data_IF_279854530877
#
_entry.id   IF_279854530877
#
_cell.length_a   1.000
_cell.length_b   1.000
_cell.length_c   1.000
_cell.angle_alpha   90.00
_cell.angle_beta   90.00
_cell.angle_gamma   90.00
#
_symmetry.space_group_name_H-M   'P 1'
#
loop_
_entity.id
_entity.type
_entity.pdbx_description
1 polymer ?
#
# COMPACT_ATOMS: atom_id res chain seq x y z
N UNK A 1 11.66 9.50 -18.54
CA UNK A 1 10.75 9.29 -17.42
C UNK A 1 11.24 8.20 -16.15
N UNK A 2 10.82 8.73 -15.12
CA UNK A 2 11.27 7.74 -14.01
C UNK A 2 10.02 7.95 -12.79
N UNK A 3 9.13 6.52 -13.04
CA UNK A 3 8.23 6.43 -11.71
C UNK A 3 9.42 5.78 -10.91
N UNK A 4 8.84 6.42 -9.26
CA UNK A 4 10.07 5.46 -8.62
C UNK A 4 9.31 4.68 -7.67
N UNK A 5 10.07 3.32 -7.39
CA UNK A 5 10.11 2.56 -6.61
C UNK A 5 8.63 2.47 -5.07
N UNK A 6 7.80 2.05 -5.23
CA UNK A 6 7.35 2.45 -3.91
C UNK A 6 6.13 3.62 -3.43
N UNK A 7 6.62 4.54 -4.91
CA UNK A 7 5.58 5.77 -4.62
C UNK A 7 4.44 5.12 -5.79
N UNK A 8 3.40 6.01 -4.93
CA UNK A 8 1.82 5.85 -5.30
C UNK A 8 1.34 6.65 -6.46
N UNK A 9 0.74 6.13 -7.70
CA UNK A 9 0.89 7.11 -8.57
C UNK A 9 -0.73 7.35 -8.68
N UNK A 10 -1.89 8.14 -9.38
CA UNK A 10 -2.77 8.06 -9.63
C UNK A 10 -3.07 8.66 -11.23
N UNK A 11 -4.01 7.63 -12.09
CA UNK A 11 -3.91 8.44 -13.30
C UNK A 11 -4.99 9.59 -13.15
N UNK A 12 -4.20 10.45 -13.98
CA UNK A 12 -4.96 11.42 -13.67
C UNK A 12 -5.74 12.15 -15.82
N UNK A 13 -4.72 11.01 -16.71
CA UNK A 13 -5.60 11.58 -18.19
C UNK A 13 -5.28 9.58 -18.04
N UNK A 14 -6.62 9.22 -18.95
CA UNK A 14 -7.13 7.79 -18.91
C UNK A 14 -6.37 7.59 -20.23
N UNK A 15 -5.55 6.15 -19.87
CA UNK A 15 -5.16 5.46 -21.30
C UNK A 15 -5.12 4.07 -21.37
N UNK A 16 -4.66 3.40 -22.41
CA UNK A 16 -5.21 2.04 -22.89
C UNK A 16 -3.83 1.17 -23.15
N UNK A 17 -3.63 -0.17 -22.04
CA UNK A 17 -2.61 -0.25 -21.91
C UNK A 17 -2.45 -1.71 -23.64
N UNK A 18 -1.43 -1.85 -23.77
CA UNK A 18 -0.96 -3.32 -24.83
C UNK A 18 -2.27 -4.43 -24.89
N UNK A 19 -2.81 -4.84 -23.40
CA UNK A 19 -3.71 -5.95 -23.03
C UNK A 19 -5.32 -4.55 -23.72
N UNK A 20 -5.52 -4.05 -23.84
CA UNK A 20 -6.90 -3.20 -24.03
C UNK A 20 -7.50 -3.01 -23.02
N UNK A 21 -6.62 -3.13 -21.78
CA UNK A 21 -7.10 -2.74 -20.30
C UNK A 21 -7.33 -1.25 -20.36
N UNK A 22 -8.59 -0.52 -20.36
CA UNK A 22 -8.86 1.18 -19.36
C UNK A 22 -7.92 1.06 -18.43
N UNK A 23 -6.93 2.52 -18.44
CA UNK A 23 -6.37 2.41 -16.83
C UNK A 23 -7.55 3.93 -16.74
N UNK A 24 -8.08 4.01 -15.95
CA UNK A 24 -9.74 5.02 -16.02
C UNK A 24 -8.97 6.06 -14.88
N UNK A 25 -9.04 7.83 -15.18
CA UNK A 25 -9.05 8.59 -13.76
C UNK A 25 -9.62 8.17 -12.87
N UNK A 26 -8.19 8.33 -12.01
CA UNK A 26 -8.49 7.81 -10.30
C UNK A 26 -8.26 6.99 -10.17
N UNK A 27 -7.52 5.81 -11.21
CA UNK A 27 -7.30 4.97 -10.61
C UNK A 27 -5.67 4.99 -9.96
N UNK A 28 -5.41 4.46 -9.40
CA UNK A 28 -4.13 4.52 -8.19
C UNK A 28 -3.52 2.77 -8.18
N UNK A 29 -2.36 3.31 -8.16
CA UNK A 29 -1.33 2.08 -7.64
C UNK A 29 -0.06 2.26 -7.43
N UNK A 30 0.80 1.93 -6.59
CA UNK A 30 2.02 1.79 -6.07
C UNK A 30 2.95 1.17 -7.49
N UNK A 31 3.75 1.65 -7.84
CA UNK A 31 5.31 1.49 -8.88
C UNK A 31 5.85 0.19 -7.63
N UNK A 32 6.22 -0.85 -8.49
CA UNK A 32 7.19 -1.63 -7.94
C UNK A 32 8.52 -1.63 -8.46
N UNK A 33 8.50 -2.01 -10.00
CA UNK A 33 9.64 -2.09 -10.90
C UNK A 33 9.38 -1.98 -12.13
N UNK A 34 10.06 -1.66 -12.92
CA UNK A 34 9.85 -1.86 -14.92
C UNK A 34 10.82 -3.13 -15.40
N UNK A 35 10.27 -3.23 -16.53
CA UNK A 35 10.85 -4.19 -17.29
C UNK A 35 10.96 -3.60 -18.79
N UNK A 36 12.36 -3.49 -19.40
CA UNK A 36 12.27 -3.43 -20.97
C UNK A 36 12.74 -4.22 -22.09
N UNK A 37 12.00 -4.59 -23.02
CA UNK A 37 12.21 -5.89 -23.77
C UNK A 37 12.62 -5.02 -25.17
N UNK A 38 14.13 -4.39 -25.46
CA UNK A 38 14.18 -3.47 -26.34
C UNK A 38 13.90 -4.29 -27.96
N UNK A 39 14.17 -5.37 -28.04
CA UNK A 39 13.82 -6.24 -29.48
C UNK A 39 12.20 -5.80 -29.76
N UNK A 40 11.26 -5.69 -28.72
CA UNK A 40 10.18 -5.38 -28.98
C UNK A 40 8.92 -4.30 -28.41
N UNK A 41 10.12 -3.28 -28.33
CA UNK A 41 9.64 -1.97 -27.93
C UNK A 41 9.22 -2.40 -26.39
N UNK A 42 8.94 -3.61 -25.70
CA UNK A 42 8.13 -3.40 -24.88
C UNK A 42 8.33 -3.21 -23.10
N UNK A 43 7.74 -1.96 -23.00
CA UNK A 43 7.74 -1.82 -21.42
C UNK A 43 6.53 -2.08 -20.13
N UNK A 44 7.23 -3.47 -19.49
CA UNK A 44 6.33 -3.67 -18.18
C UNK A 44 6.47 -2.82 -17.81
N UNK A 45 5.25 -2.04 -16.35
CA UNK A 45 5.13 -1.73 -15.21
C UNK A 45 4.78 -2.54 -14.25
N UNK A 46 5.70 -3.24 -13.46
CA UNK A 46 4.87 -3.75 -12.03
C UNK A 46 4.26 -2.77 -10.85
N UNK A 47 2.94 -3.15 -10.68
CA UNK A 47 2.26 -2.24 -9.97
C UNK A 47 1.60 -2.99 -8.95
N UNK A 48 1.65 -2.75 -7.53
CA UNK A 48 0.76 -3.37 -6.42
C UNK A 48 -0.89 -2.45 -6.93
N UNK A 49 -2.01 -2.93 -6.61
CA UNK A 49 -3.45 -1.96 -6.66
C UNK A 49 -3.53 -2.35 -5.30
N UNK A 50 -4.75 -1.27 -4.76
CA UNK A 50 -5.15 -1.26 -3.60
C UNK A 50 -5.62 -2.52 -3.48
N UNK A 51 -5.10 -3.08 -2.20
CA UNK A 51 -5.36 -4.26 -1.54
C UNK A 51 -4.38 -5.65 -1.91
N UNK A 52 -2.90 -4.27 -2.42
CA UNK A 52 -2.09 -5.48 -2.47
C UNK A 52 -1.58 -6.62 -3.38
N UNK A 53 -2.40 -6.54 -4.58
CA UNK A 53 -2.16 -7.66 -4.98
C UNK A 53 -1.11 -7.30 -6.44
N UNK A 54 -0.48 -7.39 -6.72
CA UNK A 54 0.75 -7.05 -8.13
C UNK A 54 -0.23 -7.37 -9.49
N UNK A 55 0.18 -6.62 -9.85
CA UNK A 55 -0.59 -6.42 -12.08
C UNK A 55 0.69 -5.88 -12.33
N UNK A 56 0.96 -6.76 -13.65
CA UNK A 56 1.83 -5.86 -14.72
C UNK A 56 0.82 -5.03 -15.99
N UNK A 57 1.39 -4.06 -16.35
CA UNK A 57 0.62 -3.10 -17.43
C UNK A 57 1.76 -3.05 -18.48
N UNK A 58 1.34 -3.82 -19.56
CA UNK A 58 2.05 -3.56 -20.71
C UNK A 58 1.91 -2.80 -21.81
N UNK A 59 3.13 -1.64 -22.33
CA UNK A 59 2.85 -0.96 -22.69
C UNK A 59 4.44 -1.02 -23.96
N UNK A 60 3.51 -0.88 -25.46
CA UNK A 60 4.63 -0.58 -26.62
C UNK A 60 4.96 0.61 -27.00
N UNK A 61 6.22 0.90 -26.89
CA UNK A 61 6.79 2.09 -27.70
C UNK A 61 6.98 2.42 -28.86
N UNK A 62 5.87 2.56 -29.88
CA UNK A 62 5.85 2.37 -30.85
C UNK A 62 4.86 4.08 -31.52
N UNK A 63 5.14 4.78 -32.19
CA UNK A 63 4.60 5.63 -32.38
C UNK A 63 2.85 5.50 -32.57
N UNK A 64 2.51 4.40 -33.25
CA UNK A 64 1.49 4.14 -33.43
C UNK A 64 0.23 3.43 -31.79
N UNK A 65 1.35 2.42 -30.95
CA UNK A 65 0.96 1.91 -29.93
C UNK A 65 0.84 3.20 -28.95
N UNK A 66 1.36 2.74 -27.66
CA UNK A 66 1.34 3.21 -26.44
C UNK A 66 2.71 4.26 -26.26
N UNK A 67 3.26 4.24 -27.36
CA UNK A 67 4.59 5.35 -27.52
C UNK A 67 4.11 6.84 -27.35
N UNK A 68 3.05 7.45 -27.36
CA UNK A 68 2.68 8.77 -27.11
C UNK A 68 3.05 9.15 -25.28
N UNK A 69 2.16 7.34 -24.99
CA UNK A 69 1.55 7.13 -23.45
C UNK A 69 3.15 7.05 -22.72
N UNK A 70 4.03 6.51 -23.32
CA UNK A 70 5.05 6.50 -22.73
C UNK A 70 5.69 7.83 -22.57
N UNK A 71 6.10 8.53 -23.56
CA UNK A 71 6.64 9.74 -24.20
C UNK A 71 6.20 10.53 -22.79
N UNK A 72 4.99 10.85 -22.94
CA UNK A 72 4.23 10.95 -22.03
C UNK A 72 3.68 10.56 -20.39
N UNK A 73 4.61 9.84 -19.95
CA UNK A 73 3.57 9.40 -18.77
C UNK A 73 3.53 9.98 -18.03
N UNK A 74 4.41 11.00 -17.38
CA UNK A 74 4.24 12.39 -16.54
C UNK A 74 2.93 12.99 -16.42
N UNK A 75 2.22 13.34 -17.66
CA UNK A 75 1.01 14.22 -18.06
C UNK A 75 -0.45 12.78 -17.80
N UNK A 76 -0.16 11.02 -17.67
CA UNK A 76 -1.14 10.77 -17.41
C UNK A 76 -0.90 9.90 -16.08
N UNK A 77 0.33 9.64 -15.47
CA UNK A 77 0.07 10.04 -13.99
C UNK A 77 0.92 10.34 -13.49
N UNK A 78 0.21 10.99 -12.50
CA UNK A 78 0.82 12.02 -10.97
C UNK A 78 1.35 11.03 -9.86
N UNK A 79 2.39 11.74 -9.42
CA UNK A 79 2.47 11.13 -7.41
C UNK A 79 1.28 11.88 -6.81
N UNK A 80 0.52 10.55 -6.37
CA UNK A 80 0.33 10.64 -4.85
C UNK A 80 0.95 11.24 -3.85
N UNK A 81 0.70 12.57 -3.92
CA UNK A 81 1.32 13.54 -2.23
C UNK A 81 0.56 12.73 -1.36
N UNK A 82 1.15 12.36 -0.23
CA UNK A 82 0.42 12.14 1.06
C UNK A 82 -0.26 13.60 1.29
N UNK A 83 -1.43 13.72 1.61
CA UNK A 83 -2.13 15.39 1.77
C UNK A 83 -1.46 15.19 2.82
N UNK A 84 -1.53 17.04 3.02
CA UNK A 84 -1.43 17.83 4.14
C UNK A 84 -2.50 17.33 5.38
N UNK A 85 -1.74 16.57 6.29
CA UNK A 85 -2.46 15.42 7.04
C UNK A 85 -2.74 14.00 7.27
N UNK A 86 -2.36 13.85 5.81
CA UNK A 86 -1.71 12.05 5.82
C UNK A 86 -0.27 12.12 6.49
N UNK A 87 0.13 10.95 7.14
CA UNK A 87 0.67 10.51 7.90
C UNK A 87 1.25 9.36 7.18
N UNK A 88 2.47 8.83 6.36
CA UNK A 88 2.99 7.68 6.05
C UNK A 88 3.70 6.68 6.86
N UNK A 89 3.15 5.64 7.40
CA UNK A 89 3.48 4.71 8.38
C UNK A 89 3.88 3.48 7.04
N UNK A 90 4.97 3.02 7.24
CA UNK A 90 5.75 1.78 7.16
C UNK A 90 5.22 0.64 7.88
N UNK A 91 4.93 -0.47 6.64
CA UNK A 91 4.50 -1.47 8.16
C UNK A 91 5.13 -3.26 7.02
N UNK A 92 6.21 -3.52 8.37
CA UNK A 92 6.61 -4.86 8.34
C UNK A 92 6.31 -5.78 8.81
N UNK A 93 6.95 -7.04 8.81
CA UNK A 93 5.98 -8.22 8.93
C UNK A 93 5.67 -8.00 10.45
N UNK A 94 6.41 -7.66 11.18
CA UNK A 94 6.73 -7.57 13.05
C UNK A 94 6.56 -5.73 13.19
N UNK A 95 6.80 -5.00 12.62
CA UNK A 95 6.57 -4.04 13.27
C UNK A 95 5.67 -2.22 12.16
N UNK A 96 5.52 -1.60 12.46
CA UNK A 96 4.66 -0.07 12.09
C UNK A 96 6.02 0.83 12.36
N UNK A 97 6.01 1.85 11.54
CA UNK A 97 6.98 2.92 11.64
C UNK A 97 7.00 3.68 11.17
N UNK A 98 7.74 5.28 10.49
CA UNK A 98 7.79 6.32 9.91
C UNK A 98 8.20 5.69 8.37
N UNK A 99 7.49 5.66 7.40
CA UNK A 99 7.76 5.70 5.74
C UNK A 99 9.53 5.98 5.61
N UNK A 100 10.03 6.53 6.28
CA UNK A 100 11.36 7.09 5.74
C UNK A 100 12.27 6.57 6.03
N UNK A 101 11.88 5.14 7.54
CA UNK A 101 13.19 5.00 8.08
C UNK A 101 13.73 3.05 8.37
N UNK A 102 13.37 2.52 6.81
CA UNK A 102 13.77 1.46 6.81
C UNK A 102 14.37 1.77 4.97
N UNK A 103 14.97 0.28 4.68
CA UNK A 103 15.68 0.33 3.24
C UNK A 103 15.56 -1.43 3.44
N UNK A 104 14.00 -1.58 3.49
CA UNK A 104 13.87 -2.93 3.47
C UNK A 104 12.67 -3.60 2.20
N UNK A 105 13.70 -4.13 1.19
CA UNK A 105 12.55 -4.44 -0.08
C UNK A 105 10.92 -5.08 0.23
N UNK A 106 10.74 -5.59 1.15
CA UNK A 106 9.42 -5.98 2.03
C UNK A 106 8.71 -5.42 2.86
N UNK A 107 8.82 -4.08 2.78
CA UNK A 107 7.17 -2.72 3.50
C UNK A 107 6.44 -2.68 2.68
N UNK A 108 5.47 -2.40 3.62
CA UNK A 108 4.50 -1.92 2.88
C UNK A 108 4.02 -0.68 3.30
N UNK A 109 3.93 0.10 2.48
CA UNK A 109 3.56 2.08 2.87
C UNK A 109 2.03 2.30 3.19
N UNK A 110 1.22 2.31 4.22
CA UNK A 110 0.24 2.71 4.76
C UNK A 110 0.31 4.35 4.61
N UNK A 111 -0.35 4.81 3.85
CA UNK A 111 -0.81 6.11 3.89
C UNK A 111 -2.37 6.70 5.05
N UNK A 112 -2.24 7.53 5.88
CA UNK A 112 -3.27 7.10 7.31
C UNK A 112 -3.50 8.40 7.54
N UNK A 113 -4.55 9.17 7.76
CA UNK A 113 -4.47 10.56 8.31
C UNK A 113 -3.79 10.72 9.72
N UNK A 114 -3.08 11.85 9.62
CA UNK A 114 -2.35 11.85 11.14
C UNK A 114 -2.80 11.85 12.05
N UNK A 115 -4.01 12.72 12.13
CA UNK A 115 -5.32 12.49 13.93
C UNK A 115 -5.67 10.82 13.49
N UNK A 116 -5.37 10.05 12.83
CA UNK A 116 -6.18 9.08 12.84
C UNK A 116 -5.76 8.41 14.35
N UNK A 117 -6.66 7.41 14.82
CA UNK A 117 -6.03 6.84 16.50
C UNK A 117 -5.80 5.15 15.99
N UNK A 118 -6.14 4.81 16.97
CA UNK A 118 -5.15 3.20 16.81
C UNK A 118 -5.70 2.46 16.15
N UNK A 119 -7.59 2.84 16.31
CA UNK A 119 -8.41 1.45 15.77
C UNK A 119 -8.46 2.08 14.47
N UNK A 120 -8.66 3.18 13.81
CA UNK A 120 -8.59 3.74 12.45
C UNK A 120 -7.25 2.91 11.83
N UNK A 121 -6.34 2.61 12.58
CA UNK A 121 -4.62 2.37 11.78
C UNK A 121 -4.61 1.24 11.44
N UNK A 122 -5.59 0.00 12.43
CA UNK A 122 -5.50 -1.19 12.61
C UNK A 122 -6.44 -1.72 11.49
N UNK A 123 -7.63 -1.01 11.42
CA UNK A 123 -8.47 -1.13 10.20
C UNK A 123 -7.61 -0.98 8.81
N UNK A 124 -6.75 0.18 8.47
CA UNK A 124 -6.11 0.55 7.60
C UNK A 124 -4.81 -0.35 7.07
N UNK A 125 -4.97 -0.88 7.72
CA UNK A 125 -3.81 -2.05 8.09
C UNK A 125 -4.31 -3.32 7.30
N UNK A 126 -5.45 -3.97 8.16
CA UNK A 126 -6.43 -4.66 7.27
C UNK A 126 -7.12 -4.79 6.17
N UNK A 127 -7.56 -3.35 5.58
CA UNK A 127 -7.56 -3.21 4.36
C UNK A 127 -6.61 -2.85 3.80
N UNK A 128 -4.97 -3.13 3.99
CA UNK A 128 -4.14 -3.03 3.00
C UNK A 128 -3.52 -4.24 2.70
N UNK A 129 -4.50 -5.61 3.61
CA UNK A 129 -3.70 -6.63 3.22
C UNK A 129 -2.90 -7.52 4.55
N UNK A 130 -2.78 -6.66 5.51
CA UNK A 130 -1.71 -7.14 6.25
C UNK A 130 -2.06 -6.89 7.65
N UNK A 131 -0.97 -7.31 8.27
CA UNK A 131 0.06 -8.72 8.42
C UNK A 131 -0.56 -10.07 7.47
N UNK A 132 0.23 -10.81 6.67
CA UNK A 132 -0.02 -11.86 5.50
C UNK A 132 -0.92 -12.22 6.72
N UNK A 133 -2.06 -13.26 6.15
CA UNK A 133 -2.89 -14.25 6.58
C UNK A 133 -1.96 -15.45 6.60
N UNK A 134 -2.31 -16.36 7.70
CA UNK A 134 -1.58 -17.58 8.10
C UNK A 134 -2.76 -17.92 8.90
N UNK A 135 -3.13 -19.03 7.94
CA UNK A 135 -4.60 -19.56 8.90
C UNK A 135 -6.19 -19.16 8.89
N UNK A 136 -6.90 -19.86 9.38
CA UNK A 136 -8.01 -19.48 9.36
C UNK A 136 -8.16 -18.03 10.67
N UNK A 137 -7.80 -18.23 11.71
CA UNK A 137 -8.27 -17.03 13.01
C UNK A 137 -6.46 -16.15 13.20
N UNK A 138 -5.49 -15.33 12.00
CA UNK A 138 -4.64 -15.04 12.51
C UNK A 138 -5.08 -13.67 13.04
N UNK A 139 -4.22 -13.76 14.07
CA UNK A 139 -4.58 -12.75 15.54
C UNK A 139 -2.96 -12.08 15.60
N UNK A 140 -3.20 -10.34 15.53
CA UNK A 140 -1.95 -9.57 16.24
C UNK A 140 -2.31 -8.82 16.95
N UNK A 141 -1.26 -7.81 18.04
CA UNK A 141 -1.61 -7.43 18.42
C UNK A 141 -0.18 -6.31 18.50
N UNK A 142 -0.62 -5.02 18.99
CA UNK A 142 0.44 -3.85 19.12
C UNK A 142 -0.29 -3.40 20.37
N UNK A 143 1.04 -2.62 20.54
CA UNK A 143 0.85 -1.95 22.33
C UNK A 143 0.64 -0.17 21.53
N UNK A 144 -0.12 0.65 22.05
CA UNK A 144 -0.15 1.66 21.28
C UNK A 144 -0.45 2.78 22.34
N UNK A 145 0.66 3.64 22.83
CA UNK A 145 0.54 4.71 24.17
C UNK A 145 0.08 4.31 25.31
N UNK A 146 0.56 2.93 25.55
CA UNK A 146 0.39 1.90 26.56
C UNK A 146 -0.84 0.77 26.67
N UNK A 147 -1.79 1.31 25.74
CA UNK A 147 -3.01 0.69 25.48
C UNK A 147 -2.87 -0.81 24.29
N UNK A 148 -3.66 -1.96 24.13
CA UNK A 148 -3.30 -2.69 23.36
C UNK A 148 -4.46 -2.75 22.43
N UNK A 149 -3.82 -2.71 21.33
CA UNK A 149 -4.67 -3.40 19.80
C UNK A 149 -5.06 -4.57 19.49
N UNK A 150 -5.65 -5.46 19.51
CA UNK A 150 -5.93 -6.93 18.98
C UNK A 150 -6.50 -6.17 16.91
N UNK A 151 -5.95 -6.93 16.07
CA UNK A 151 -6.23 -7.24 15.02
C UNK A 151 -6.19 -8.22 14.14
N UNK A 152 -7.01 -9.10 12.52
CA UNK A 152 -6.63 -9.96 12.72
C UNK A 152 -7.80 -10.60 11.92
N UNK A 153 -8.01 -11.59 11.43
CA UNK A 153 -9.24 -12.40 10.82
C UNK A 153 -9.98 -13.52 11.67
N UNK A 154 -11.45 -12.99 11.58
CA UNK A 154 -12.09 -14.54 12.01
C UNK A 154 -13.23 -14.90 11.41
N UNK A 155 -12.67 -16.49 11.04
CA UNK A 155 -13.78 -17.02 9.98
C UNK A 155 -13.80 -16.43 8.23
N UNK A 156 -12.44 -15.82 8.16
CA UNK A 156 -12.46 -14.58 7.30
C UNK A 156 -13.02 -13.41 6.79
N UNK A 157 -13.56 -12.62 8.18
CA UNK A 157 -13.55 -11.95 8.66
C UNK A 157 -12.36 -11.20 9.21
N UNK A 158 -12.50 -9.73 8.59
CA UNK A 158 -11.49 -8.63 9.52
C UNK A 158 -12.14 -8.13 10.85
N UNK A 159 -11.10 -8.37 11.68
CA UNK A 159 -11.68 -7.63 13.31
C UNK A 159 -10.84 -6.69 13.70
N UNK A 160 -10.74 -5.79 14.92
CA UNK A 160 -10.47 -4.93 15.65
C UNK A 160 -10.79 -4.57 16.69
N UNK A 161 -10.23 -4.91 17.83
CA UNK A 161 -10.58 -4.95 18.79
C UNK A 161 -9.80 -4.24 19.83
N UNK A 162 -9.51 -2.72 20.83
CA UNK A 162 -8.97 -2.29 21.51
C UNK A 162 -8.77 -3.37 22.85
N UNK A 163 -7.41 -3.62 23.52
CA UNK A 163 -7.58 -4.40 24.91
C UNK A 163 -7.78 -3.37 25.99
N UNK A 164 -8.79 -3.61 26.63
CA UNK A 164 -9.27 -2.42 27.95
C UNK A 164 -10.49 -1.56 27.43
N UNK A 165 -10.42 -0.64 28.74
CA UNK A 165 -11.74 -0.15 28.61
C UNK A 165 -11.74 1.70 28.45
N UNK A 166 -10.57 1.88 28.19
CA UNK A 166 -10.05 3.16 27.41
C UNK A 166 -9.79 3.47 26.45
N UNK A 167 -10.41 4.13 25.47
CA UNK A 167 -9.84 4.20 24.37
C UNK A 167 -8.09 4.43 24.04
N UNK A 168 -7.27 3.90 23.08
CA UNK A 168 -5.66 4.21 23.02
C UNK A 168 -5.90 5.81 23.11
N UNK A 169 -4.85 6.11 23.61
CA UNK A 169 -4.43 7.68 23.87
C UNK A 169 -3.51 7.77 22.29
N UNK A 170 -3.35 9.28 21.96
CA UNK A 170 -2.55 9.49 20.48
C UNK A 170 -3.28 9.00 19.13
N UNK A 171 -1.98 10.11 18.69
CA UNK A 171 -2.53 10.12 17.19
C UNK A 171 -1.02 9.34 15.89
N UNK A 172 -1.86 9.22 14.60
CA UNK A 172 -1.07 8.25 13.91
C UNK A 172 0.52 8.95 13.29
N UNK A 173 -0.15 10.30 13.98
CA UNK A 173 1.46 11.29 13.78
C UNK A 173 2.36 11.43 14.96
N UNK A 174 1.75 10.63 15.80
CA UNK A 174 2.37 10.30 17.25
C UNK A 174 3.91 8.86 17.17
N UNK A 175 3.43 8.35 16.02
CA UNK A 175 3.72 7.05 16.10
C UNK A 175 5.41 6.95 14.99
N UNK A 176 6.03 7.07 15.97
CA UNK A 176 7.94 6.84 15.82
C UNK A 176 7.96 5.04 15.28
N UNK A 177 7.28 3.79 16.01
CA UNK A 177 7.57 2.53 15.94
C UNK A 177 6.73 1.84 16.70
N UNK A 178 6.11 0.90 16.16
CA UNK A 178 5.11 -0.21 16.69
C UNK A 178 5.60 -1.36 16.54
N UNK A 179 5.48 -2.73 17.64
CA UNK A 179 5.83 -3.64 17.26
C UNK A 179 4.41 -4.79 17.78
N UNK A 180 4.53 -5.87 16.08
CA UNK A 180 3.44 -5.94 16.14
C UNK A 180 3.58 -7.77 16.91
N UNK A 181 2.99 -8.27 17.63
CA UNK A 181 3.25 -9.27 17.84
C UNK A 181 2.21 -10.82 17.36
N UNK A 182 2.53 -11.75 17.43
CA UNK A 182 1.65 -12.21 16.78
C UNK A 182 1.01 -13.57 17.63
N UNK A 183 -0.09 -13.60 17.85
CA UNK A 183 -0.90 -14.04 18.79
C UNK A 183 -1.44 -15.97 18.79
N UNK A 184 -1.06 -16.11 17.15
CA UNK A 184 -1.65 -17.74 16.87
C UNK A 184 -3.22 -17.73 15.79
N UNK A 185 -3.30 -18.71 15.52
CA UNK A 185 -4.71 -18.61 15.33
C UNK A 185 -5.28 -20.05 16.07
N UNK A 186 -6.45 -19.74 16.75
CA UNK A 186 -7.12 -20.88 17.33
C UNK A 186 -7.58 -21.72 16.05
N UNK A 187 -7.16 -23.31 16.04
CA UNK A 187 -7.28 -24.08 15.05
C UNK A 187 -8.71 -24.50 15.22
#
# INVERSE_FOLDING_TARGET
>A
MHLTPGQRYRVVCAFVDHDGIVHSVGETWRFLRSDFLPYEDGLSLFVAMPGGAERQIRLQWRPEAEGPVIDALDRHVLPVSAGPGDHALLLTRDSIGLADDVRSPHHFLLEIAGDADAVMVAEAILAAGYPARSGRRPTWSFDWAGAGVLLGYRDDRPFVAPQGSAPPAGRASDVDRLHLTWLGGAA
#
